data_IF_336902032120
#
_entry.id   IF_336902032120
#
_cell.length_a   1.000
_cell.length_b   1.000
_cell.length_c   1.000
_cell.angle_alpha   90.00
_cell.angle_beta   90.00
_cell.angle_gamma   90.00
#
_symmetry.space_group_name_H-M   'P 1'
#
loop_
_entity.id
_entity.type
_entity.pdbx_description
1 polymer ?
#
# COMPACT_ATOMS: atom_id res chain seq x y z
N UNK A 1 -16.35 -9.21 -5.45
CA UNK A 1 -14.96 -8.68 -4.32
C UNK A 1 -15.18 -8.79 -2.94
N UNK A 2 -14.16 -9.60 -1.98
CA UNK A 2 -14.57 -8.98 -0.82
C UNK A 2 -13.02 -9.07 0.18
N UNK A 3 -12.83 -8.29 0.64
CA UNK A 3 -11.84 -9.06 1.81
C UNK A 3 -11.34 -10.48 2.53
N UNK A 4 -12.56 -10.85 2.49
CA UNK A 4 -12.17 -12.24 3.08
C UNK A 4 -11.46 -13.26 2.11
N UNK A 5 -11.44 -12.76 0.52
CA UNK A 5 -10.59 -13.42 -0.84
C UNK A 5 -9.33 -12.76 -0.68
N UNK A 6 -9.02 -11.59 -0.48
CA UNK A 6 -7.76 -11.02 0.08
C UNK A 6 -6.92 -11.47 0.90
N UNK A 7 -7.38 -11.60 2.38
CA UNK A 7 -6.84 -12.20 3.06
C UNK A 7 -6.91 -13.75 2.91
N UNK A 8 -7.51 -14.19 2.60
CA UNK A 8 -7.05 -15.95 2.31
C UNK A 8 -5.97 -16.33 1.20
N UNK A 9 -5.68 -14.99 0.54
CA UNK A 9 -4.25 -15.00 -0.31
C UNK A 9 -3.22 -15.18 0.31
N UNK A 10 -3.62 -13.82 1.52
CA UNK A 10 -2.53 -13.56 2.11
C UNK A 10 -1.89 -14.21 3.06
N UNK A 11 -3.11 -15.30 3.94
CA UNK A 11 -3.25 -16.20 4.56
C UNK A 11 -2.04 -17.65 3.91
N UNK A 12 -2.85 -17.77 2.77
CA UNK A 12 -2.22 -19.02 2.05
C UNK A 12 -0.71 -18.42 1.84
N UNK A 13 -0.17 -17.58 1.45
CA UNK A 13 0.77 -17.07 1.32
C UNK A 13 1.83 -17.29 2.66
N UNK A 14 1.63 -17.00 3.77
CA UNK A 14 1.88 -17.11 5.32
C UNK A 14 2.09 -18.68 5.28
N UNK A 15 1.13 -19.41 4.89
CA UNK A 15 0.90 -21.12 5.05
C UNK A 15 2.16 -21.62 4.37
N UNK A 16 2.59 -21.36 3.13
CA UNK A 16 3.56 -21.28 2.16
C UNK A 16 4.41 -21.27 2.57
N UNK A 17 5.08 -19.99 3.37
CA UNK A 17 6.23 -19.46 3.73
C UNK A 17 6.63 -20.39 4.95
N UNK A 18 5.54 -20.69 5.85
CA UNK A 18 6.01 -21.49 7.33
C UNK A 18 6.40 -22.89 7.09
N UNK A 19 5.14 -23.39 5.59
CA UNK A 19 5.46 -24.86 5.00
C UNK A 19 6.90 -25.17 4.59
N UNK A 20 7.39 -24.18 3.42
CA UNK A 20 9.07 -23.80 3.25
C UNK A 20 9.96 -23.95 4.47
N UNK A 21 9.68 -23.98 5.71
CA UNK A 21 10.38 -24.02 6.88
C UNK A 21 11.06 -22.13 7.30
N UNK A 22 10.41 -21.47 6.70
CA UNK A 22 10.73 -20.00 6.93
C UNK A 22 9.95 -19.71 8.40
N UNK A 23 10.55 -18.76 9.58
CA UNK A 23 9.82 -18.37 10.52
C UNK A 23 10.12 -16.99 10.79
N UNK A 24 10.78 -16.26 10.17
CA UNK A 24 11.43 -15.02 10.55
C UNK A 24 10.86 -14.22 8.98
N UNK A 25 9.71 -13.47 8.53
CA UNK A 25 9.32 -12.97 7.47
C UNK A 25 8.58 -12.17 7.60
N UNK A 26 8.19 -11.22 6.45
CA UNK A 26 6.96 -10.48 6.67
C UNK A 26 5.86 -10.08 5.20
N UNK A 27 4.98 -10.20 5.19
CA UNK A 27 3.87 -10.33 4.23
C UNK A 27 3.70 -8.17 4.02
N UNK A 28 4.10 -7.40 3.48
CA UNK A 28 3.91 -6.06 3.09
C UNK A 28 2.82 -5.70 2.20
N UNK A 29 2.10 -5.42 2.64
CA UNK A 29 0.65 -5.04 1.68
C UNK A 29 0.26 -4.14 1.47
N UNK A 30 0.40 -3.78 0.04
CA UNK A 30 -0.03 -2.17 -0.31
C UNK A 30 -1.57 -2.16 -0.56
N UNK A 31 -2.05 -0.98 -0.81
CA UNK A 31 -3.65 -0.76 -1.56
C UNK A 31 -3.08 0.97 -2.35
N UNK A 32 -3.47 -0.09 -3.55
CA UNK A 32 -3.31 1.01 -4.76
C UNK A 32 -4.19 2.16 -5.04
N UNK A 33 -5.47 1.74 -4.68
CA UNK A 33 -7.09 2.80 -4.86
C UNK A 33 -6.65 3.94 -3.64
N UNK A 34 -6.02 3.52 -2.47
CA UNK A 34 -5.52 4.95 -2.09
C UNK A 34 -4.91 6.10 -2.33
N UNK A 35 -3.30 6.23 -3.00
CA UNK A 35 -2.98 6.55 -3.96
C UNK A 35 -3.92 7.46 -5.02
N UNK A 36 -4.05 6.21 -5.93
CA UNK A 36 -5.20 6.71 -7.34
C UNK A 36 -6.10 7.52 -6.81
N UNK A 37 -6.64 7.48 -5.84
CA UNK A 37 -8.25 8.45 -5.04
C UNK A 37 -7.50 9.86 -5.06
N UNK A 38 -6.13 9.59 -4.56
CA UNK A 38 -5.51 11.10 -4.08
C UNK A 38 -5.11 11.55 -5.15
N UNK A 39 -4.48 10.70 -6.43
CA UNK A 39 -4.35 11.54 -7.51
C UNK A 39 -4.87 11.98 -8.00
N UNK A 40 -6.10 11.19 -8.20
CA UNK A 40 -7.67 12.33 -8.91
C UNK A 40 -7.87 13.38 -8.29
N UNK A 41 -7.65 13.25 -7.04
CA UNK A 41 -8.56 15.00 -5.80
C UNK A 41 -7.07 16.02 -6.58
N UNK A 42 -6.07 15.46 -6.81
CA UNK A 42 -5.06 16.34 -6.94
C UNK A 42 -5.05 17.30 -8.38
N UNK A 43 -5.83 16.31 -9.33
CA UNK A 43 -5.42 16.88 -10.79
C UNK A 43 -4.75 17.04 -11.38
N UNK A 44 -3.45 16.31 -11.41
CA UNK A 44 -2.26 16.35 -11.65
C UNK A 44 -2.25 16.09 -13.31
N UNK A 45 -1.62 16.24 -14.08
CA UNK A 45 -1.23 16.21 -15.49
C UNK A 45 -0.46 14.89 -15.36
N UNK A 46 -0.16 13.71 -16.45
CA UNK A 46 0.42 12.56 -16.85
C UNK A 46 1.41 12.75 -16.21
N UNK A 47 2.24 13.44 -16.64
CA UNK A 47 3.98 13.95 -16.25
C UNK A 47 4.24 13.88 -14.70
N UNK A 48 3.58 14.69 -14.47
CA UNK A 48 3.43 15.09 -12.73
C UNK A 48 3.18 13.91 -12.14
N UNK A 49 1.85 13.18 -11.92
CA UNK A 49 1.28 12.10 -11.38
C UNK A 49 2.68 10.89 -11.84
N UNK A 50 3.63 10.60 -12.94
CA UNK A 50 4.36 9.92 -13.01
C UNK A 50 5.63 10.12 -12.15
N UNK A 51 5.56 11.48 -12.06
CA UNK A 51 7.72 11.83 -11.28
C UNK A 51 6.79 11.78 -10.01
N UNK A 52 5.50 11.61 -9.57
CA UNK A 52 5.53 11.82 -8.49
C UNK A 52 5.06 10.37 -7.53
N UNK A 53 4.83 9.35 -8.89
CA UNK A 53 4.50 7.88 -8.26
C UNK A 53 5.94 7.38 -8.11
N UNK A 54 7.07 7.58 -9.17
CA UNK A 54 8.07 7.09 -8.74
C UNK A 54 9.10 8.18 -7.65
N UNK A 55 8.93 9.16 -6.83
CA UNK A 55 9.63 9.47 -6.17
C UNK A 55 9.21 9.17 -4.58
N UNK A 56 7.55 8.95 -4.42
CA UNK A 56 7.16 7.55 -3.32
C UNK A 56 7.66 6.63 -3.91
N UNK A 57 7.71 5.93 -4.70
CA UNK A 57 8.72 4.44 -4.92
C UNK A 57 9.74 4.14 -4.25
N UNK A 58 10.29 5.37 -4.89
CA UNK A 58 11.87 5.54 -4.08
C UNK A 58 11.70 5.80 -2.59
N UNK A 59 11.12 6.23 -2.16
CA UNK A 59 10.96 6.57 -0.29
C UNK A 59 11.50 8.27 -0.11
N UNK A 60 11.65 9.13 -1.64
CA UNK A 60 12.17 10.06 -1.27
C UNK A 60 11.39 11.28 -1.13
N UNK A 61 11.10 11.20 0.05
CA UNK A 61 10.71 12.36 0.83
C UNK A 61 10.74 13.84 0.68
N UNK A 62 11.80 13.83 0.62
CA UNK A 62 12.28 14.72 0.17
C UNK A 62 12.04 15.62 -0.93
N UNK A 63 12.13 14.90 -2.22
CA UNK A 63 11.61 14.90 -3.30
C UNK A 63 10.41 15.01 -4.15
N UNK A 64 9.91 14.77 -2.91
CA UNK A 64 7.97 14.60 -2.44
C UNK A 64 7.60 16.05 -2.09
N UNK A 65 8.40 16.59 -1.08
CA UNK A 65 8.18 17.89 -0.40
C UNK A 65 8.25 18.83 -1.96
N UNK A 66 9.41 18.73 -2.32
CA UNK A 66 9.87 19.93 -3.36
C UNK A 66 8.64 19.48 -4.27
N UNK A 67 8.69 18.63 -4.60
CA UNK A 67 7.31 18.37 -5.74
C UNK A 67 5.59 18.73 -5.76
N UNK A 68 5.58 18.59 -4.44
CA UNK A 68 4.11 19.15 -3.89
C UNK A 68 3.68 20.63 -3.70
N UNK A 69 4.93 21.64 -3.19
CA UNK A 69 5.43 23.05 -3.32
C UNK A 69 5.46 23.29 -5.01
N UNK A 70 6.09 22.70 -5.52
CA UNK A 70 6.01 23.09 -7.14
C UNK A 70 5.03 23.55 -7.66
N UNK A 71 4.09 22.59 -7.78
CA UNK A 71 2.60 22.14 -8.02
C UNK A 71 1.78 22.98 -7.23
N UNK A 72 2.14 23.73 -6.50
CA UNK A 72 1.19 24.50 -5.33
C UNK A 72 0.14 23.64 -5.28
N UNK A 73 0.32 22.57 -4.52
CA UNK A 73 -0.88 21.69 -4.07
C UNK A 73 -1.64 22.41 -2.91
N UNK A 74 -3.53 21.92 -2.73
CA UNK A 74 -3.46 22.15 -1.32
C UNK A 74 -3.14 21.71 -0.03
N UNK A 75 -2.76 22.47 1.20
CA UNK A 75 -2.08 21.74 2.08
C UNK A 75 -2.73 20.30 2.29
N UNK A 76 -3.74 20.20 2.98
CA UNK A 76 -4.47 18.44 2.75
C UNK A 76 -3.30 17.29 1.80
N UNK A 77 -3.81 17.98 0.67
CA UNK A 77 -2.81 17.12 -0.61
C UNK A 77 -1.27 17.18 -0.25
N UNK A 78 -0.58 18.37 -0.08
CA UNK A 78 0.72 17.75 0.87
C UNK A 78 0.86 17.58 1.42
N UNK A 79 0.25 17.39 2.83
CA UNK A 79 0.33 16.64 4.22
C UNK A 79 0.28 15.05 3.75
N UNK A 80 -0.52 14.72 3.02
CA UNK A 80 -0.91 13.55 2.39
C UNK A 80 -0.08 13.01 1.64
N UNK A 81 0.39 13.41 0.91
CA UNK A 81 1.75 12.78 -0.56
C UNK A 81 2.97 12.85 0.09
N UNK A 82 3.43 13.90 1.62
CA UNK A 82 4.42 14.00 2.02
C UNK A 82 4.76 13.17 2.97
N UNK A 83 3.53 12.47 3.45
CA UNK A 83 3.36 11.13 4.84
C UNK A 83 3.69 9.97 3.62
N UNK A 84 3.20 9.29 2.66
CA UNK A 84 3.61 8.06 2.08
C UNK A 84 4.90 7.95 1.50
N UNK A 85 5.60 8.45 1.81
CA UNK A 85 7.15 7.53 1.46
C UNK A 85 7.40 6.88 2.66
N UNK A 86 6.56 7.50 3.85
CA UNK A 86 7.32 7.03 5.28
C UNK A 86 6.01 5.95 6.07
N UNK A 87 4.72 5.62 5.29
CA UNK A 87 3.48 5.20 5.75
C UNK A 87 3.85 3.83 5.77
N UNK A 88 4.68 3.49 6.51
CA UNK A 88 5.32 1.67 6.86
C UNK A 88 4.70 1.07 8.36
N UNK A 89 3.91 0.10 8.18
CA UNK A 89 4.23 -0.42 9.94
C UNK A 89 3.08 -1.33 9.94
N UNK A 90 2.76 -1.54 11.14
CA UNK A 90 1.24 -2.03 11.16
C UNK A 90 0.21 -1.40 11.60
N UNK A 91 -1.20 -1.83 12.51
CA UNK A 91 -2.32 -1.45 12.83
C UNK A 91 -2.14 0.27 12.78
N UNK A 92 -1.03 0.99 13.34
CA UNK A 92 -0.69 2.25 13.85
C UNK A 92 -0.81 3.35 12.11
N UNK A 93 0.07 2.81 11.24
CA UNK A 93 -0.09 3.33 9.98
C UNK A 93 -1.49 3.19 9.40
N UNK A 94 -3.04 2.11 9.56
CA UNK A 94 -4.07 2.30 8.66
C UNK A 94 -4.64 3.42 9.35
N UNK A 95 -4.81 4.14 10.78
CA UNK A 95 -5.31 5.48 11.76
C UNK A 95 -4.61 6.35 11.29
N UNK A 96 -3.26 6.27 11.05
CA UNK A 96 -2.61 7.45 10.27
C UNK A 96 -3.29 7.87 8.88
N UNK A 97 -3.18 6.97 7.60
CA UNK A 97 -3.74 6.89 6.72
C UNK A 97 -5.13 7.56 6.53
N UNK A 98 -5.98 7.24 7.61
CA UNK A 98 -7.26 7.56 7.59
C UNK A 98 -7.48 8.78 7.77
N UNK A 99 -6.32 9.54 8.58
CA UNK A 99 -6.12 10.81 9.46
C UNK A 99 -5.82 11.90 8.47
N UNK A 100 -5.10 11.46 6.94
CA UNK A 100 -4.72 12.51 6.34
C UNK A 100 -5.35 12.61 5.12
N UNK A 101 -7.20 12.39 4.88
CA UNK A 101 -7.62 12.59 3.94
C UNK A 101 -9.14 12.83 4.58
N UNK A 102 -10.12 13.03 3.40
CA UNK A 102 -11.37 12.76 3.63
C UNK A 102 -12.10 12.15 2.47
N UNK A 103 -11.02 11.80 1.56
CA UNK A 103 -11.33 11.49 -0.09
C UNK A 103 -12.14 9.98 0.59
N UNK A 104 -13.42 9.72 0.20
CA UNK A 104 -14.70 8.71 0.14
C UNK A 104 -13.86 7.36 -0.11
N UNK A 105 -13.49 8.00 -1.73
CA UNK A 105 -12.68 6.53 -2.27
C UNK A 105 -11.45 6.03 -1.25
N UNK A 106 -10.62 6.90 -0.83
CA UNK A 106 -9.30 6.82 -0.18
C UNK A 106 -9.31 5.91 1.14
N UNK A 107 -10.45 6.50 1.96
CA UNK A 107 -10.47 6.25 2.98
C UNK A 107 -11.83 5.13 2.89
N UNK A 108 -12.42 4.04 1.60
CA UNK A 108 -12.52 3.04 1.60
C UNK A 108 -11.47 1.86 2.07
N UNK A 109 -10.49 2.15 0.88
CA UNK A 109 -9.41 1.61 0.46
C UNK A 109 -8.61 0.83 1.72
N UNK A 110 -8.55 2.45 2.78
CA UNK A 110 -7.75 1.97 4.32
C UNK A 110 -8.78 0.79 5.10
N UNK A 111 -10.55 1.29 4.90
CA UNK A 111 -11.38 -0.04 5.20
C UNK A 111 -11.31 -0.84 5.08
N UNK A 112 -11.11 -1.39 4.05
CA UNK A 112 -10.72 -2.73 3.31
C UNK A 112 -9.58 -3.21 4.13
N UNK A 113 -8.27 -2.51 3.91
CA UNK A 113 -6.95 -2.80 5.16
C UNK A 113 -7.17 -3.34 6.46
N UNK A 114 -8.16 -2.39 6.97
CA UNK A 114 -8.36 -2.51 8.49
C UNK A 114 -9.25 -4.04 8.30
N UNK A 115 -10.30 -4.16 7.45
CA UNK A 115 -11.03 -5.36 7.51
C UNK A 115 -10.12 -6.69 6.87
N UNK A 116 -9.03 -6.78 6.09
CA UNK A 116 -8.35 -7.65 6.29
C UNK A 116 -7.38 -8.44 7.11
N UNK A 117 -6.82 -7.13 7.81
CA UNK A 117 -6.13 -7.26 8.89
C UNK A 117 -6.65 -7.87 10.20
N UNK A 118 -8.04 -7.43 10.12
CA UNK A 118 -9.11 -8.27 11.50
C UNK A 118 -9.12 -9.83 10.97
N UNK A 119 -9.40 -10.00 9.96
CA UNK A 119 -9.13 -11.08 9.62
C UNK A 119 -8.22 -12.26 9.74
N UNK A 120 -6.60 -11.63 9.29
CA UNK A 120 -5.44 -12.03 9.59
C UNK A 120 -5.46 -12.35 11.09
N UNK A 121 -5.76 -11.44 12.28
CA UNK A 121 -5.74 -11.62 13.53
C UNK A 121 -6.51 -13.19 13.69
N UNK A 122 -7.79 -13.21 13.18
CA UNK A 122 -8.33 -14.47 13.38
C UNK A 122 -7.89 -16.07 12.93
N UNK A 123 -6.64 -15.52 12.07
CA UNK A 123 -5.94 -16.43 11.52
C UNK A 123 -4.61 -16.90 12.61
N UNK A 124 -4.64 -15.90 13.09
CA UNK A 124 -3.44 -15.63 14.23
C UNK A 124 -2.16 -15.33 13.44
N UNK A 125 -2.30 -14.65 12.39
CA UNK A 125 -1.12 -14.45 10.86
C UNK A 125 -0.52 -12.74 11.08
N UNK A 126 -1.45 -11.96 12.17
CA UNK A 126 -1.09 -10.69 12.20
C UNK A 126 0.35 -9.94 12.17
N UNK A 127 0.93 -10.79 13.02
CA UNK A 127 2.48 -10.75 13.43
C UNK A 127 3.11 -10.84 11.86
N UNK A 128 2.80 -11.40 10.89
CA UNK A 128 3.65 -11.63 9.52
C UNK A 128 3.02 -10.28 8.54
N UNK A 129 1.99 -9.69 9.11
CA UNK A 129 1.13 -8.56 8.16
C UNK A 129 1.73 -7.46 8.42
N UNK A 130 2.39 -6.58 7.98
CA UNK A 130 2.96 -5.23 7.41
C UNK A 130 1.85 -4.29 6.58
N UNK A 131 1.48 -3.25 6.69
CA UNK A 131 1.14 -2.39 5.47
C UNK A 131 2.53 -1.15 5.13
N UNK A 132 2.49 -0.75 3.77
CA UNK A 132 2.97 0.08 2.95
C UNK A 132 2.45 0.74 2.03
N UNK A 133 2.25 2.17 2.46
CA UNK A 133 1.39 2.83 1.56
C UNK A 133 2.43 3.69 0.36
N UNK A 134 3.41 3.57 0.19
CA UNK A 134 4.32 3.76 -0.41
C UNK A 134 4.94 2.32 -1.51
N UNK A 135 4.01 1.37 -1.11
CA UNK A 135 4.08 0.20 -2.09
C UNK A 135 3.26 0.51 -3.44
N UNK A 136 3.84 1.14 -4.70
CA UNK A 136 2.87 1.92 -5.72
C UNK A 136 3.63 0.77 -6.79
N UNK A 137 2.25 -0.09 -7.83
CA UNK A 137 2.85 -0.76 -8.65
C UNK A 137 3.59 0.09 -9.94
N UNK A 138 4.42 -0.20 -10.49
CA UNK A 138 4.54 0.41 -11.84
C UNK A 138 3.75 -0.08 -12.93
N UNK A 139 2.98 -0.87 -12.84
CA UNK A 139 1.62 -1.66 -13.79
C UNK A 139 0.14 -1.13 -13.38
N UNK A 140 -0.41 -0.36 -14.13
CA UNK A 140 -1.35 0.30 -13.91
C UNK A 140 -2.43 -1.08 -13.77
N UNK A 141 -2.64 -1.98 -13.70
CA UNK A 141 -3.36 -3.26 -13.84
C UNK A 141 -4.12 -3.49 -13.04
N UNK A 142 -3.71 -3.88 -11.75
CA UNK A 142 -3.66 -3.77 -10.41
C UNK A 142 -4.94 -2.76 -9.68
N UNK A 143 -5.73 -3.53 -9.30
CA UNK A 143 -6.62 -3.22 -8.31
C UNK A 143 -7.18 -3.30 -6.82
N UNK A 144 -7.46 -2.81 -6.04
CA UNK A 144 -7.46 -3.30 -4.95
C UNK A 144 -6.02 -3.84 -4.25
N UNK A 145 -5.50 -4.28 -3.63
CA UNK A 145 -4.33 -4.85 -2.64
C UNK A 145 -3.45 -5.56 -3.61
N UNK A 146 -2.29 -4.75 -3.32
CA UNK A 146 -0.84 -5.76 -4.12
C UNK A 146 0.19 -6.19 -2.35
N UNK A 147 0.95 -7.00 -2.82
CA UNK A 147 1.85 -7.49 -1.42
C UNK A 147 3.01 -7.87 -1.97
N UNK A 148 4.07 -8.27 -1.33
CA UNK A 148 4.87 -8.77 -1.57
C UNK A 148 5.70 -9.17 0.00
N UNK A 149 6.54 -10.52 -0.01
CA UNK A 149 7.06 -11.23 1.11
C UNK A 149 8.65 -11.15 1.10
N UNK A 150 8.92 -10.90 2.13
CA UNK A 150 10.57 -10.70 2.25
C UNK A 150 10.80 -11.30 3.50
N UNK A 151 12.13 -11.63 3.53
CA UNK A 151 12.58 -12.90 4.32
C UNK A 151 14.11 -11.82 5.10
N UNK A 152 14.70 -12.23 6.06
CA UNK A 152 16.35 -11.49 6.17
C UNK A 152 16.94 -12.09 5.05
N UNK A 153 18.17 -11.21 4.74
CA UNK A 153 19.03 -11.31 3.99
C UNK A 153 18.96 -11.52 2.74
N UNK A 154 17.88 -11.19 2.14
CA UNK A 154 17.17 -11.14 0.54
C UNK A 154 17.08 -9.57 0.56
N UNK A 155 17.94 -9.05 -0.51
CA UNK A 155 17.31 -7.69 -0.96
C UNK A 155 15.97 -7.77 -1.42
N UNK A 156 15.67 -8.86 -2.14
CA UNK A 156 14.56 -9.01 -2.81
C UNK A 156 13.05 -9.70 -2.73
N UNK A 157 11.94 -9.58 -2.70
CA UNK A 157 10.91 -10.02 -1.88
C UNK A 157 10.86 -11.52 -3.04
N UNK A 158 10.71 -12.76 -1.95
CA UNK A 158 10.50 -14.03 -2.47
C UNK A 158 9.14 -14.45 -3.03
N UNK A 159 8.18 -13.82 -2.78
CA UNK A 159 7.02 -13.46 -2.96
C UNK A 159 6.25 -11.93 -3.61
N UNK A 160 5.89 -11.95 -4.85
CA UNK A 160 4.60 -10.60 -5.71
C UNK A 160 3.34 -11.15 -5.58
N UNK A 161 2.56 -10.53 -5.61
CA UNK A 161 1.26 -10.58 -5.96
C UNK A 161 0.33 -9.48 -5.70
N UNK A 162 -0.75 -9.55 -6.52
CA UNK A 162 -2.09 -8.29 -6.20
C UNK A 162 -3.09 -8.66 -7.20
N UNK A 163 -4.34 -8.09 -6.66
CA UNK A 163 -5.17 -8.09 -7.46
C UNK A 163 -5.24 -7.66 -8.89
N UNK A 164 -5.82 -7.96 -9.70
CA UNK A 164 -6.21 -7.72 -11.01
C UNK A 164 -7.04 -7.74 -11.87
N UNK A 165 -8.62 -7.11 -11.48
CA UNK A 165 -9.26 -7.43 -12.90
C UNK A 165 -9.57 -6.80 -14.01
N UNK A 166 -8.82 -6.52 -14.56
CA UNK A 166 -8.62 -5.61 -16.10
C UNK A 166 -7.71 -6.83 -17.35
N UNK A 167 -7.56 -7.31 -16.47
CA UNK A 167 -6.84 -8.16 -17.60
C UNK A 167 -7.41 -9.35 -18.48
N UNK A 168 -8.43 -8.61 -19.32
CA UNK A 168 -8.85 -9.72 -20.29
C UNK A 168 -8.28 -8.57 -21.72
#
# INVERSE_FOLDING_TARGET
>A
ESAYADAELLAMTVECLLAAGLTEFQVSVGQVDYFKSLLKEAELGPEAEERLRVLISQKNSFGVEEFVEEQKLKDSMQKAFTEIPQMFGSEEVLKKARSLTNNACALEAVSRLEEIYEIMKNYGYEKYISFDFGMLSKYQYYTGIIFQAYTYGTGEPMIKGGRYNVLM
#
